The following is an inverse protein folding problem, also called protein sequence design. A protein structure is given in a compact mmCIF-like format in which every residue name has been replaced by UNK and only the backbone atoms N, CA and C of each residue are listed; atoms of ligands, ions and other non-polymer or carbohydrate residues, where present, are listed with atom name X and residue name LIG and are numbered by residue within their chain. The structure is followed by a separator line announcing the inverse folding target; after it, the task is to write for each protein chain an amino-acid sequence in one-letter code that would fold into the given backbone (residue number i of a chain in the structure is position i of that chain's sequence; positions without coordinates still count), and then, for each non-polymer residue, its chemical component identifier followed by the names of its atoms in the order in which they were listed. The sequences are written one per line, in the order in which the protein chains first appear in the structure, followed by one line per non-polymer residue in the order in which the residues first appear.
data_IF_383400243887
#
_entry.id   IF_383400243887
#
_cell.length_a   1.000
_cell.length_b   1.000
_cell.length_c   1.000
_cell.angle_alpha   90.00
_cell.angle_beta   90.00
_cell.angle_gamma   90.00
#
_symmetry.space_group_name_H-M   'P 1'
#
loop_
_entity.id
_entity.type
_entity.pdbx_description
1 polymer ?
#
# COMPACT_ATOMS: atom_id res chain seq x y z
N UNK A 1 -4.00 -0.51 -25.49
CA UNK A 1 -5.29 -0.08 -24.99
C UNK A 1 -5.69 0.26 -23.95
N UNK A 2 -7.17 0.48 -23.48
CA UNK A 2 -7.11 0.90 -21.84
C UNK A 2 -7.47 -0.04 -21.46
N UNK A 3 -6.48 -0.11 -20.49
CA UNK A 3 -6.16 -1.25 -19.19
C UNK A 3 -8.01 -1.33 -18.27
N UNK A 4 -8.58 -2.70 -18.88
CA UNK A 4 -9.51 -3.01 -17.63
C UNK A 4 -10.01 -4.00 -16.42
N UNK A 5 -10.27 -4.27 -15.67
CA UNK A 5 -10.41 -4.81 -14.65
C UNK A 5 -11.86 -5.47 -14.48
N UNK A 6 -11.65 -6.58 -13.82
CA UNK A 6 -13.07 -7.69 -14.10
C UNK A 6 -14.32 -6.68 -13.64
N UNK A 7 -14.20 -5.36 -12.89
CA UNK A 7 -15.35 -4.85 -12.63
C UNK A 7 -15.41 -3.47 -13.37
N UNK A 8 -14.52 -3.15 -14.11
CA UNK A 8 -14.27 -2.06 -15.10
C UNK A 8 -13.08 -1.28 -15.40
N UNK A 9 -12.92 0.17 -15.29
CA UNK A 9 -11.46 0.50 -16.16
C UNK A 9 -10.54 0.67 -14.61
N UNK A 10 -9.53 0.17 -15.27
CA UNK A 10 -8.22 0.05 -14.39
C UNK A 10 -8.03 1.70 -13.64
N UNK A 11 -7.75 2.43 -12.80
CA UNK A 11 -7.41 3.40 -12.19
C UNK A 11 -6.03 2.91 -11.16
N UNK A 12 -5.34 2.17 -11.41
CA UNK A 12 -3.97 1.62 -10.91
C UNK A 12 -2.96 3.03 -11.53
N UNK A 13 -1.62 3.06 -10.80
CA UNK A 13 -0.63 4.10 -10.69
C UNK A 13 -0.29 4.57 -12.25
N UNK A 14 0.00 3.28 -12.73
CA UNK A 14 0.53 3.45 -13.95
C UNK A 14 -0.31 3.89 -15.18
N UNK A 15 -1.67 3.78 -14.65
CA UNK A 15 -2.86 4.13 -15.41
C UNK A 15 -2.94 5.41 -15.59
N UNK A 16 -3.08 5.69 -14.11
CA UNK A 16 -3.39 7.01 -13.98
C UNK A 16 -1.79 8.09 -14.22
N UNK A 17 -0.65 7.90 -14.20
CA UNK A 17 0.40 8.52 -14.80
C UNK A 17 0.37 8.65 -16.43
N UNK A 18 -0.27 7.84 -17.31
CA UNK A 18 -0.44 8.13 -18.36
C UNK A 18 -1.60 8.76 -18.75
N UNK A 19 -2.32 9.25 -17.59
CA UNK A 19 -3.42 9.98 -17.65
C UNK A 19 -2.93 11.43 -17.16
N UNK A 20 -2.19 11.36 -16.28
CA UNK A 20 -1.56 12.90 -15.74
C UNK A 20 -1.37 14.31 -16.55
N UNK A 21 -1.44 14.05 -17.86
CA UNK A 21 -1.66 14.85 -18.63
C UNK A 21 -2.91 15.15 -19.06
N UNK A 22 -3.33 14.66 -19.31
CA UNK A 22 -5.28 14.87 -19.80
C UNK A 22 -5.87 15.74 -18.61
N UNK A 23 -5.30 15.85 -17.43
CA UNK A 23 -6.53 16.50 -16.44
C UNK A 23 -5.66 16.62 -15.23
N UNK A 24 -5.61 18.17 -14.65
CA UNK A 24 -4.75 18.21 -13.12
C UNK A 24 -5.68 17.35 -11.74
N UNK A 25 -6.27 16.79 -12.14
CA UNK A 25 -7.29 16.30 -11.32
C UNK A 25 -6.65 14.66 -11.20
N UNK A 26 -6.27 14.03 -11.86
CA UNK A 26 -5.66 12.61 -12.14
C UNK A 26 -3.97 12.90 -11.18
N UNK A 27 -3.29 13.78 -11.17
CA UNK A 27 -1.82 14.42 -10.12
C UNK A 27 -2.45 14.56 -8.71
N UNK A 28 -3.78 15.28 -8.57
CA UNK A 28 -4.41 15.10 -7.24
C UNK A 28 -5.15 13.97 -6.70
N UNK A 29 -5.46 13.10 -7.59
CA UNK A 29 -5.67 11.59 -7.34
C UNK A 29 -4.75 10.95 -6.70
N UNK A 30 -3.18 11.04 -7.51
CA UNK A 30 -2.27 10.60 -7.30
C UNK A 30 -1.89 10.56 -5.77
N UNK A 31 -1.74 11.58 -5.74
CA UNK A 31 -1.18 12.25 -4.46
C UNK A 31 -1.89 12.20 -3.48
N UNK A 32 -3.67 11.99 -3.44
CA UNK A 32 -4.39 11.80 -2.46
C UNK A 32 -4.29 10.29 -1.93
N UNK A 33 -4.21 9.25 -2.91
CA UNK A 33 -3.80 8.01 -2.88
C UNK A 33 -2.48 7.80 -1.96
N UNK A 34 -1.45 8.47 -2.40
CA UNK A 34 -0.55 8.11 -1.77
C UNK A 34 -0.36 8.52 0.21
N UNK A 35 -1.48 9.49 0.46
CA UNK A 35 -1.38 10.58 1.55
C UNK A 35 -2.62 9.35 2.31
N UNK A 36 -3.24 9.31 1.82
CA UNK A 36 -4.32 8.26 2.32
C UNK A 36 -3.98 7.26 2.40
N UNK A 37 -3.09 6.47 1.58
CA UNK A 37 -2.42 4.94 2.29
C UNK A 37 -1.24 5.12 3.50
N UNK A 38 -0.43 6.33 3.63
CA UNK A 38 0.46 6.41 4.61
C UNK A 38 -0.31 6.35 5.89
N UNK A 39 -1.41 7.32 5.82
CA UNK A 39 -2.85 7.51 7.17
C UNK A 39 -3.42 6.42 7.78
N UNK A 40 -4.23 6.00 6.55
CA UNK A 40 -4.92 5.01 6.31
C UNK A 40 -4.04 3.28 7.51
N UNK A 41 -3.63 2.91 6.65
CA UNK A 41 -2.71 1.71 6.28
C UNK A 41 -1.49 1.49 7.60
N UNK A 42 -0.66 3.06 7.62
CA UNK A 42 0.38 2.82 8.79
C UNK A 42 0.66 3.77 9.84
N UNK A 43 -0.10 4.73 9.81
CA UNK A 43 -0.57 5.69 10.72
C UNK A 43 -1.68 5.53 11.59
N UNK A 44 -3.10 4.96 11.08
CA UNK A 44 -4.02 4.54 11.99
C UNK A 44 -4.10 3.22 12.29
N UNK A 45 -3.77 2.35 11.10
CA UNK A 45 -3.44 1.35 11.24
C UNK A 45 -2.69 0.16 11.99
N UNK A 46 -1.59 0.89 12.09
CA UNK A 46 -0.33 0.74 13.27
C UNK A 46 -0.65 0.76 14.61
N UNK A 47 -1.01 2.03 14.62
CA UNK A 47 -1.49 2.78 15.85
C UNK A 47 -2.17 2.06 17.08
N UNK A 48 -3.37 1.07 16.07
CA UNK A 48 -4.29 0.39 16.81
C UNK A 48 -3.74 -1.12 17.05
N UNK A 49 -2.69 -1.43 16.64
CA UNK A 49 -2.12 -2.84 17.08
C UNK A 49 -1.01 -2.75 17.74
N UNK A 50 -0.26 -1.32 18.69
CA UNK A 50 0.04 -1.19 19.62
C UNK A 50 -0.17 -1.65 20.64
N UNK A 51 0.88 -3.07 21.63
CA UNK A 51 -0.02 -3.31 22.60
C UNK A 51 0.72 -2.46 24.35
N UNK A 52 0.42 -3.15 25.01
CA UNK A 52 0.90 -1.70 26.52
C UNK A 52 2.11 -1.87 26.60
N UNK A 53 3.23 -2.60 25.42
CA UNK A 53 4.22 -2.69 25.85
C UNK A 53 5.07 -1.24 24.74
N UNK A 54 4.16 -0.87 24.41
CA UNK A 54 4.36 -0.06 23.50
C UNK A 54 5.08 -0.27 22.04
N UNK A 55 4.75 -1.95 21.80
CA UNK A 55 5.43 -2.18 21.00
C UNK A 55 4.82 -2.68 20.10
N UNK A 56 4.55 -3.05 18.31
CA UNK A 56 4.13 -3.85 17.46
C UNK A 56 4.54 -5.55 17.46
N UNK A 57 3.50 -6.29 17.48
CA UNK A 57 3.87 -8.08 17.58
C UNK A 57 3.40 -8.30 15.95
N UNK A 58 4.57 -8.56 15.11
CA UNK A 58 4.06 -9.36 14.16
C UNK A 58 4.26 -10.64 13.88
N UNK A 59 3.53 -11.54 12.92
CA UNK A 59 3.45 -13.17 13.08
C UNK A 59 4.95 -13.14 11.19
N UNK A 60 5.94 -13.84 11.37
CA UNK A 60 6.90 -14.10 10.75
C UNK A 60 6.25 -15.73 9.62
N UNK A 61 5.73 -15.99 8.60
CA UNK A 61 6.05 -16.95 8.44
C UNK A 61 6.95 -17.49 7.48
N UNK A 62 7.63 -18.83 7.64
CA UNK A 62 8.47 -19.04 6.92
C UNK A 62 8.03 -20.19 5.64
N UNK A 63 7.09 -20.34 6.38
CA UNK A 63 6.37 -21.96 5.37
C UNK A 63 6.08 -21.58 3.98
N UNK A 64 5.49 -19.81 3.49
CA UNK A 64 4.20 -19.66 2.32
C UNK A 64 4.90 -19.28 1.40
N UNK A 65 6.31 -18.80 1.55
CA UNK A 65 7.10 -18.37 -0.11
C UNK A 65 8.12 -19.48 -0.52
N UNK A 66 7.77 -19.97 -1.88
CA UNK A 66 8.70 -20.92 -2.26
C UNK A 66 10.04 -20.43 -2.76
N UNK A 67 9.99 -19.39 -2.47
CA UNK A 67 11.99 -18.64 -2.48
C UNK A 67 12.53 -19.36 -1.47
N UNK A 68 11.49 -19.24 -0.05
CA UNK A 68 12.27 -19.66 1.53
C UNK A 68 12.56 -17.91 2.38
N UNK A 69 12.03 -17.37 1.53
CA UNK A 69 11.73 -15.41 2.49
C UNK A 69 10.65 -16.07 3.24
N UNK A 70 10.98 -15.21 4.13
CA UNK A 70 10.18 -14.65 5.14
C UNK A 70 8.69 -13.86 5.04
N UNK A 71 7.68 -14.35 5.25
CA UNK A 71 6.51 -13.24 4.96
C UNK A 71 6.04 -12.86 6.63
N UNK A 72 5.88 -11.66 6.58
CA UNK A 72 4.71 -11.49 8.09
C UNK A 72 3.57 -10.81 7.55
N UNK A 73 2.86 -11.07 8.77
CA UNK A 73 1.23 -10.60 8.78
C UNK A 73 1.14 -10.05 10.27
N UNK A 74 0.10 -9.37 10.38
CA UNK A 74 -0.37 -8.86 11.52
C UNK A 74 0.10 -8.46 12.45
N UNK A 75 0.90 -6.62 12.01
CA UNK A 75 0.39 -6.58 10.92
C UNK A 75 2.12 -6.53 9.79
N UNK A 76 1.72 -6.41 8.33
CA UNK A 76 2.55 -6.71 7.68
C UNK A 76 3.90 -5.82 7.77
N UNK A 77 5.01 -5.81 8.35
CA UNK A 77 5.81 -4.61 8.50
C UNK A 77 6.91 -4.82 7.02
N UNK A 78 7.03 -5.65 6.28
CA UNK A 78 7.22 -6.00 5.10
C UNK A 78 7.61 -4.56 3.97
N UNK A 79 6.00 -4.14 4.13
CA UNK A 79 5.67 -3.13 2.96
C UNK A 79 5.97 -1.95 4.01
N UNK A 80 6.36 -1.46 4.78
CA UNK A 80 6.28 -0.05 5.77
C UNK A 80 7.11 0.87 4.05
N UNK A 81 6.72 2.06 3.86
CA UNK A 81 7.39 2.74 2.95
C UNK A 81 8.49 3.06 2.90
N UNK A 82 9.56 2.92 2.24
CA UNK A 82 10.88 3.27 2.35
C UNK A 82 11.12 4.74 1.54
N UNK A 83 10.76 4.77 0.67
CA UNK A 83 10.71 5.94 -0.26
C UNK A 83 9.68 7.01 -0.30
N UNK A 84 9.47 8.08 0.07
CA UNK A 84 8.42 9.39 -0.54
C UNK A 84 8.35 9.82 -2.04
N UNK A 85 8.44 9.01 -2.95
CA UNK A 85 7.99 9.31 -4.15
C UNK A 85 6.62 9.31 -4.13
#
# INVERSE_FOLDING_TARGET
AIKKTKTGYSTDAEVLEKLSDKHEIVKKILEYRQIMKLKSTYVDGLLNIIKEDNKIHSTFNQTVTSTGRISSTEPNLQNIPVRLE
#
